data_IF_849602071918
#
_entry.id   IF_849602071918
#
_cell.length_a   1.000
_cell.length_b   1.000
_cell.length_c   1.000
_cell.angle_alpha   90.00
_cell.angle_beta   90.00
_cell.angle_gamma   90.00
#
_symmetry.space_group_name_H-M   'P 1'
#
loop_
_entity.id
_entity.type
_entity.pdbx_description
1 polymer ?
#
# COMPACT_ATOMS: atom_id res chain seq x y z
N UNK A 1 -11.69 -3.05 17.74
CA UNK A 1 -10.64 -2.37 16.59
C UNK A 1 -10.66 -0.81 16.46
N UNK A 2 -10.34 0.20 17.19
CA UNK A 2 -10.72 1.11 17.22
C UNK A 2 -10.25 2.01 15.82
N UNK A 3 -9.30 1.65 15.30
CA UNK A 3 -9.17 2.02 13.78
C UNK A 3 -10.49 1.79 13.15
N UNK A 4 -11.14 0.62 12.96
CA UNK A 4 -11.99 -0.18 12.43
C UNK A 4 -13.50 0.89 12.63
N UNK A 5 -13.55 1.37 14.04
CA UNK A 5 -14.57 2.08 14.05
C UNK A 5 -14.64 3.25 13.10
N UNK A 6 -13.31 4.44 13.63
CA UNK A 6 -13.36 5.59 13.01
C UNK A 6 -13.53 5.25 11.70
N UNK A 7 -12.88 4.43 10.57
CA UNK A 7 -12.86 4.09 9.29
C UNK A 7 -14.41 4.30 8.61
N UNK A 8 -15.24 3.57 9.45
CA UNK A 8 -16.85 3.08 9.69
C UNK A 8 -17.47 4.66 9.96
N UNK A 9 -17.28 5.06 11.14
CA UNK A 9 -17.38 6.37 11.41
C UNK A 9 -17.57 7.73 10.02
N UNK A 10 -16.10 7.53 9.75
CA UNK A 10 -15.47 8.34 8.62
C UNK A 10 -16.71 8.44 7.55
N UNK A 11 -16.51 7.30 7.00
CA UNK A 11 -17.22 6.94 5.64
C UNK A 11 -18.88 7.32 5.61
N UNK A 12 -19.49 7.13 6.88
CA UNK A 12 -21.19 6.94 7.62
C UNK A 12 -20.83 9.29 7.33
N UNK A 13 -20.22 9.96 7.51
CA UNK A 13 -20.01 11.09 7.93
C UNK A 13 -19.52 11.94 6.51
N UNK A 14 -19.26 11.33 5.30
CA UNK A 14 -18.78 11.63 4.28
C UNK A 14 -19.40 11.99 3.35
N UNK A 15 -20.00 10.35 3.12
CA UNK A 15 -20.90 10.15 1.96
C UNK A 15 -22.01 11.05 1.49
N UNK A 16 -22.90 11.33 0.71
CA UNK A 16 -23.92 12.30 0.42
C UNK A 16 -24.91 11.73 0.91
N UNK A 17 -24.76 10.20 0.61
CA UNK A 17 -26.24 9.36 0.76
C UNK A 17 -25.70 7.77 1.70
N UNK A 18 -26.80 7.66 1.99
CA UNK A 18 -26.89 5.99 2.73
C UNK A 18 -26.21 5.04 1.75
N UNK A 19 -26.86 4.95 0.30
CA UNK A 19 -27.08 4.31 -0.34
C UNK A 19 -25.05 4.24 -1.05
N UNK A 20 -24.75 5.01 -0.83
CA UNK A 20 -23.43 5.68 -0.98
C UNK A 20 -22.18 4.45 -0.13
N UNK A 21 -22.90 5.12 1.32
CA UNK A 21 -22.24 4.57 2.25
C UNK A 21 -21.87 3.05 2.44
N UNK A 22 -23.61 2.59 1.89
CA UNK A 22 -23.73 0.22 1.62
C UNK A 22 -23.06 0.08 1.10
N UNK A 23 -22.40 0.94 -0.27
CA UNK A 23 -21.76 0.97 -1.50
C UNK A 23 -20.34 0.36 -1.27
N UNK A 24 -19.94 1.45 -0.30
CA UNK A 24 -18.25 1.60 0.56
C UNK A 24 -18.19 0.30 1.42
N UNK A 25 -18.98 0.10 2.20
CA UNK A 25 -19.35 -1.23 3.37
C UNK A 25 -19.35 -2.57 2.60
N UNK A 26 -20.32 -2.75 1.51
CA UNK A 26 -19.78 -3.62 0.41
C UNK A 26 -18.70 -3.61 -0.19
N UNK A 27 -18.57 -2.86 -0.67
CA UNK A 27 -16.70 -2.92 -0.92
C UNK A 27 -15.65 -3.71 -0.14
N UNK A 28 -15.52 -3.15 1.03
CA UNK A 28 -14.62 -3.66 2.15
C UNK A 28 -15.06 -4.85 2.24
N UNK A 29 -16.06 -5.60 2.38
CA UNK A 29 -16.24 -6.96 2.48
C UNK A 29 -16.18 -7.64 1.53
N UNK A 30 -16.00 -7.38 0.04
CA UNK A 30 -15.72 -7.66 -1.40
C UNK A 30 -16.71 -8.32 -1.60
N UNK A 31 -18.22 -8.16 -1.17
CA UNK A 31 -19.71 -8.27 -1.72
C UNK A 31 -20.29 -7.94 -3.29
N UNK A 32 -18.91 -7.08 -3.49
CA UNK A 32 -19.54 -6.89 -5.28
C UNK A 32 -17.78 -7.67 -6.01
N UNK A 33 -17.82 -8.61 -5.62
CA UNK A 33 -16.56 -9.05 -6.17
C UNK A 33 -15.00 -8.99 -5.84
N UNK A 34 -14.26 -10.01 -5.66
CA UNK A 34 -12.56 -9.77 -6.23
C UNK A 34 -12.17 -9.16 -6.90
N UNK A 35 -11.63 -8.48 -6.70
CA UNK A 35 -10.94 -7.86 -7.89
C UNK A 35 -10.29 -8.40 -9.13
N UNK A 36 -11.06 -8.63 -10.14
CA UNK A 36 -10.03 -9.35 -10.85
C UNK A 36 -8.58 -8.72 -11.79
N UNK A 37 -7.59 -8.62 -10.99
CA UNK A 37 -6.43 -8.57 -11.65
C UNK A 37 -5.61 -9.56 -12.46
N UNK A 38 -5.73 -10.12 -13.41
CA UNK A 38 -4.93 -11.28 -13.61
C UNK A 38 -3.03 -10.68 -13.85
N UNK A 39 -2.69 -11.38 -13.05
CA UNK A 39 -1.41 -11.59 -12.88
C UNK A 39 -0.52 -12.40 -13.45
N UNK A 40 -0.63 -11.99 -15.24
CA UNK A 40 -0.22 -12.60 -16.20
C UNK A 40 1.67 -12.98 -16.16
N UNK A 41 2.14 -12.37 -15.46
CA UNK A 41 3.51 -12.26 -15.30
C UNK A 41 4.29 -13.57 -14.25
N UNK A 42 4.84 -14.79 -14.26
CA UNK A 42 5.21 -15.64 -13.46
C UNK A 42 6.07 -15.02 -12.14
N UNK A 43 7.01 -13.82 -12.70
CA UNK A 43 8.00 -13.20 -12.08
C UNK A 43 7.25 -11.88 -11.30
N UNK A 44 5.97 -11.48 -11.75
CA UNK A 44 5.70 -10.56 -11.12
C UNK A 44 4.28 -11.63 -9.57
N UNK A 45 4.07 -12.69 -10.01
CA UNK A 45 3.76 -13.63 -9.20
C UNK A 45 4.50 -13.82 -7.77
N UNK A 46 5.79 -14.06 -9.02
CA UNK A 46 6.67 -14.74 -7.43
C UNK A 46 6.90 -13.59 -6.65
N UNK A 47 6.90 -12.36 -7.00
CA UNK A 47 7.80 -11.08 -6.42
C UNK A 47 6.63 -10.75 -4.98
N UNK A 48 5.22 -10.72 -5.47
CA UNK A 48 4.14 -10.32 -4.95
C UNK A 48 3.84 -11.83 -3.29
N UNK A 49 4.18 -12.88 -4.04
CA UNK A 49 4.27 -13.55 -3.13
C UNK A 49 5.12 -13.25 -1.98
N UNK A 50 6.09 -13.06 -2.55
CA UNK A 50 7.29 -13.52 -1.77
C UNK A 50 7.37 -11.96 -1.19
N UNK A 51 6.95 -10.67 -1.16
CA UNK A 51 6.40 -9.78 -0.68
C UNK A 51 5.22 -9.91 0.51
N UNK A 52 4.63 -10.16 -0.06
CA UNK A 52 2.84 -10.63 1.19
C UNK A 52 3.58 -11.51 2.17
N UNK A 53 4.49 -12.42 2.14
CA UNK A 53 5.08 -13.31 3.09
C UNK A 53 5.92 -12.47 3.88
N UNK A 54 6.82 -11.59 3.26
CA UNK A 54 7.71 -10.35 3.95
C UNK A 54 7.34 -9.58 4.36
N UNK A 55 5.85 -8.71 4.65
CA UNK A 55 4.67 -8.19 5.05
C UNK A 55 4.22 -8.68 5.94
N UNK A 56 3.56 -10.34 6.45
CA UNK A 56 3.11 -10.99 7.40
C UNK A 56 4.15 -11.42 8.29
N UNK A 57 4.92 -11.90 7.85
CA UNK A 57 6.37 -12.81 8.24
C UNK A 57 7.20 -12.01 8.98
N UNK A 58 7.46 -10.55 8.36
CA UNK A 58 8.59 -9.73 8.33
C UNK A 58 8.91 -8.89 9.71
N UNK A 59 9.78 -8.79 10.31
CA UNK A 59 9.56 -7.70 10.92
C UNK A 59 9.31 -6.46 10.30
N UNK A 60 8.59 -5.44 11.50
CA UNK A 60 8.00 -4.27 11.30
C UNK A 60 9.21 -3.36 10.84
N UNK A 61 9.41 -2.46 9.62
CA UNK A 61 10.20 -1.57 9.65
C UNK A 61 11.17 -0.79 10.78
N UNK A 62 10.04 -0.42 11.74
CA UNK A 62 10.47 0.62 12.93
C UNK A 62 11.70 -0.72 14.05
N UNK A 63 10.58 -1.65 14.15
CA UNK A 63 11.55 -2.95 14.66
C UNK A 63 12.72 -3.54 14.35
N UNK A 64 12.97 -3.32 13.25
CA UNK A 64 14.35 -3.70 12.29
C UNK A 64 15.00 -2.68 12.48
N UNK A 65 14.66 -1.52 12.00
CA UNK A 65 15.64 -0.14 12.11
C UNK A 65 16.22 -0.05 13.57
N UNK A 66 15.30 -0.14 14.37
CA UNK A 66 15.87 0.17 16.31
C UNK A 66 16.45 -0.77 16.49
N UNK A 67 15.82 -1.86 16.43
CA UNK A 67 16.55 -2.92 17.41
C UNK A 67 18.07 -4.53 16.51
N UNK A 68 17.66 -4.66 15.62
CA UNK A 68 18.10 -5.12 14.33
C UNK A 68 19.61 -4.99 13.23
N UNK A 69 19.02 -3.67 13.14
CA UNK A 69 19.76 -2.83 11.61
C UNK A 69 20.99 -2.08 12.57
N UNK A 70 21.87 -2.71 12.69
CA UNK A 70 23.47 -2.08 12.85
C UNK A 70 23.78 -1.34 11.96
N UNK A 71 23.79 0.35 12.37
CA UNK A 71 24.33 1.57 11.86
C UNK A 71 25.59 1.05 11.23
N UNK A 72 25.42 1.14 10.13
CA UNK A 72 27.03 0.75 9.34
C UNK A 72 26.37 1.76 7.61
N UNK A 73 27.84 2.48 7.59
CA UNK A 73 28.12 3.71 6.41
C UNK A 73 27.71 3.38 5.15
N UNK A 74 27.59 1.51 5.26
CA UNK A 74 27.82 0.65 3.77
C UNK A 74 25.87 1.15 3.71
N UNK A 75 25.31 0.13 4.34
CA UNK A 75 24.20 0.48 4.75
C UNK A 75 23.59 1.72 4.08
N UNK A 76 24.01 2.74 4.62
CA UNK A 76 22.97 3.91 4.10
C UNK A 76 23.40 4.37 2.66
N UNK A 77 24.65 4.49 2.39
CA UNK A 77 25.14 4.27 0.82
C UNK A 77 24.02 3.54 -0.32
N UNK A 78 24.06 2.22 0.26
CA UNK A 78 23.10 1.17 -0.40
C UNK A 78 21.73 1.80 -0.72
N UNK A 79 21.00 2.15 0.49
CA UNK A 79 20.06 3.00 0.54
C UNK A 79 19.52 3.83 -0.26
N UNK A 80 20.32 4.98 -0.34
CA UNK A 80 20.35 6.38 -0.75
C UNK A 80 20.38 6.39 -1.68
N UNK A 81 21.37 5.40 -2.77
CA UNK A 81 21.40 4.41 -4.31
C UNK A 81 20.12 4.80 -4.29
N UNK A 82 19.77 3.58 -4.30
CA UNK A 82 18.27 2.58 -4.27
C UNK A 82 17.13 3.60 -3.94
N UNK A 83 16.82 4.65 -3.16
CA UNK A 83 16.12 5.89 -3.04
C UNK A 83 16.30 6.71 -4.18
N UNK A 84 17.24 6.98 -4.56
CA UNK A 84 17.59 8.04 -5.48
C UNK A 84 16.92 7.37 -7.10
N UNK A 85 17.56 6.21 -7.17
CA UNK A 85 16.95 4.79 -8.20
C UNK A 85 15.63 4.74 -8.61
N UNK A 86 14.88 4.77 -7.25
CA UNK A 86 13.20 4.87 -7.42
C UNK A 86 12.78 6.18 -7.68
N UNK A 87 13.44 7.42 -7.12
CA UNK A 87 12.60 8.49 -7.58
C UNK A 87 12.88 8.88 -8.98
N UNK A 88 14.00 8.64 -9.67
CA UNK A 88 14.30 8.76 -10.88
C UNK A 88 13.53 7.38 -11.93
N UNK A 89 13.19 6.80 -11.00
CA UNK A 89 12.25 5.57 -11.52
C UNK A 89 10.85 5.77 -11.73
N UNK A 90 10.16 6.55 -10.31
CA UNK A 90 9.02 6.78 -10.48
C UNK A 90 8.65 8.26 -11.14
N UNK A 91 9.87 9.14 -11.41
CA UNK A 91 10.01 10.53 -12.44
C UNK A 91 9.89 10.33 -13.88
N UNK A 92 10.49 9.34 -14.05
CA UNK A 92 11.11 8.94 -15.52
C UNK A 92 9.59 8.08 -15.91
N UNK A 93 8.77 7.57 -15.79
CA UNK A 93 7.71 6.60 -15.70
C UNK A 93 6.42 6.47 -15.14
N UNK A 94 5.53 6.81 -15.55
CA UNK A 94 4.10 6.81 -14.47
C UNK A 94 3.84 8.14 -13.99
N UNK A 95 3.52 9.18 -14.77
CA UNK A 95 2.44 9.87 -14.38
C UNK A 95 1.42 8.86 -13.97
N UNK A 96 0.93 8.52 -12.77
CA UNK A 96 -0.74 8.30 -12.01
C UNK A 96 -0.69 9.60 -12.67
N UNK A 97 -1.77 9.61 -13.09
CA UNK A 97 -2.77 10.92 -13.07
C UNK A 97 -3.08 10.69 -11.20
N UNK A 98 -2.23 12.15 -10.67
CA UNK A 98 -2.84 12.26 -10.07
C UNK A 98 -4.38 12.94 -9.83
N UNK A 99 -5.36 12.06 -8.91
CA UNK A 99 -6.70 12.50 -8.79
C UNK A 99 -6.81 13.91 -9.07
N UNK A 100 -6.71 14.60 -9.90
CA UNK A 100 -6.74 15.87 -9.60
C UNK A 100 -8.19 16.66 -9.41
N UNK A 101 -8.27 16.74 -8.28
CA UNK A 101 -9.29 16.90 -7.41
C UNK A 101 -10.85 17.59 -8.47
N UNK A 102 -11.08 17.13 -8.52
CA UNK A 102 -13.01 17.27 -8.79
C UNK A 102 -13.69 17.81 -7.41
N UNK A 103 -13.11 19.32 -6.86
CA UNK A 103 -13.66 20.11 -6.59
C UNK A 103 -15.05 20.33 -6.87
#
# INVERSE_FOLDING_TARGET
CTMGFVAASWILFRTEDFAATWSIYQSWFGLHGRGGTTIDSPLILSALIAGGIAAFAGPTSQKFILDQLRPSRWVGLFAALALVGMILLIGGGLQSEFIYFQF
#
